data_IF_973024673072
#
_entry.id   IF_973024673072
#
_cell.length_a   1.000
_cell.length_b   1.000
_cell.length_c   1.000
_cell.angle_alpha   90.00
_cell.angle_beta   90.00
_cell.angle_gamma   90.00
#
_symmetry.space_group_name_H-M   'P 1'
#
loop_
_entity.id
_entity.type
_entity.pdbx_description
1 polymer ?
#
# COMPACT_ATOMS: atom_id res chain seq x y z
N UNK A 1 -2.78 -17.75 -13.35
CA UNK A 1 -2.99 -18.09 -12.08
C UNK A 1 -3.41 -17.56 -11.20
N UNK A 2 -4.54 -18.03 -10.01
CA UNK A 2 -4.57 -16.69 -9.32
C UNK A 2 -3.64 -16.96 -8.45
N UNK A 3 -2.80 -15.71 -8.06
CA UNK A 3 -2.61 -15.89 -6.96
C UNK A 3 -3.36 -15.82 -5.77
N UNK A 4 -2.73 -16.81 -4.82
CA UNK A 4 -3.54 -17.21 -3.55
C UNK A 4 -2.73 -15.75 -2.44
N UNK A 5 -3.85 -15.89 -1.24
CA UNK A 5 -3.66 -14.66 -0.56
C UNK A 5 -3.73 -13.50 -0.44
N UNK A 6 -4.18 -13.21 -2.26
CA UNK A 6 -4.82 -11.52 -2.39
C UNK A 6 -6.21 -11.42 -2.97
N UNK A 7 -6.99 -10.40 -2.06
CA UNK A 7 -8.48 -9.94 -2.48
C UNK A 7 -8.48 -9.60 -3.68
N UNK A 8 -6.85 -9.40 -4.22
CA UNK A 8 -7.00 -8.66 -5.73
C UNK A 8 -7.72 -7.23 -6.05
N UNK A 9 -7.89 -6.13 -4.76
CA UNK A 9 -8.59 -4.99 -4.62
C UNK A 9 -7.88 -4.19 -4.00
N UNK A 10 -7.58 -3.20 -4.90
CA UNK A 10 -7.26 -2.13 -4.32
C UNK A 10 -7.96 -0.39 -4.62
N UNK A 11 -8.33 -0.42 -3.18
CA UNK A 11 -9.01 1.15 -3.62
C UNK A 11 -8.10 2.22 -3.68
N UNK A 12 -8.42 3.38 -4.62
CA UNK A 12 -7.94 4.49 -4.60
C UNK A 12 -8.87 5.21 -3.98
N UNK A 13 -8.29 6.13 -3.15
CA UNK A 13 -9.64 7.24 -2.66
C UNK A 13 -9.07 8.67 -2.98
N UNK A 14 -9.56 9.77 -3.31
CA UNK A 14 -9.92 10.88 -3.84
C UNK A 14 -10.28 11.73 -2.81
N UNK A 15 -9.37 12.09 -2.02
CA UNK A 15 -10.12 12.75 -0.64
C UNK A 15 -10.77 14.27 -1.09
N UNK A 16 -9.75 14.83 -1.92
CA UNK A 16 -10.01 16.21 -2.52
C UNK A 16 -11.38 16.38 -3.30
N UNK A 17 -11.37 15.37 -4.40
CA UNK A 17 -13.10 15.03 -4.93
C UNK A 17 -14.07 13.74 -4.67
N UNK A 18 -13.57 13.63 -3.82
CA UNK A 18 -14.52 12.83 -3.20
C UNK A 18 -14.95 11.05 -3.37
N UNK A 19 -14.11 10.72 -4.28
CA UNK A 19 -14.49 9.20 -5.12
C UNK A 19 -13.96 8.37 -4.75
N UNK A 20 -14.11 7.03 -5.08
CA UNK A 20 -13.72 5.68 -4.63
C UNK A 20 -13.44 4.92 -5.93
N UNK A 21 -12.62 4.51 -6.06
CA UNK A 21 -12.27 3.74 -7.60
C UNK A 21 -12.03 2.40 -6.92
N UNK A 22 -12.22 0.80 -7.83
CA UNK A 22 -11.23 -0.40 -6.81
C UNK A 22 -10.75 -1.02 -8.15
N UNK A 23 -9.44 -1.17 -7.69
CA UNK A 23 -8.53 -1.51 -9.33
C UNK A 23 -7.67 -2.84 -8.46
N UNK A 24 -7.96 -3.68 -9.69
CA UNK A 24 -7.07 -5.32 -9.33
C UNK A 24 -5.24 -4.90 -8.88
N UNK A 25 -4.68 -5.60 -8.01
CA UNK A 25 -3.28 -5.42 -8.06
C UNK A 25 -2.75 -6.13 -9.81
N UNK A 26 -1.89 -5.10 -10.24
CA UNK A 26 -1.59 -5.93 -11.46
C UNK A 26 -0.55 -7.32 -11.49
N UNK A 27 -0.60 -8.57 -11.92
CA UNK A 27 0.05 -9.65 -11.46
C UNK A 27 1.84 -9.16 -11.32
N UNK A 28 1.82 -8.84 -12.28
CA UNK A 28 3.58 -8.47 -12.56
C UNK A 28 3.96 -7.84 -10.76
N UNK A 29 3.17 -7.14 -10.55
CA UNK A 29 3.63 -6.38 -9.13
C UNK A 29 3.43 -6.96 -8.71
N UNK A 30 2.34 -7.61 -8.42
CA UNK A 30 2.49 -8.60 -6.92
C UNK A 30 3.65 -9.90 -7.13
N UNK A 31 3.98 -10.42 -8.24
CA UNK A 31 4.97 -11.48 -8.26
C UNK A 31 6.02 -10.89 -8.11
N UNK A 32 6.37 -9.18 -8.46
CA UNK A 32 7.69 -8.98 -8.03
C UNK A 32 8.05 -8.13 -6.95
N UNK A 33 6.40 -7.54 -6.02
CA UNK A 33 6.56 -6.83 -4.86
C UNK A 33 5.83 -7.54 -3.93
N UNK A 34 5.36 -8.50 -3.98
CA UNK A 34 4.79 -9.08 -3.35
C UNK A 34 3.30 -8.30 -2.91
N UNK A 35 3.77 -7.58 -1.52
CA UNK A 35 2.75 -6.78 -1.20
C UNK A 35 2.63 -5.77 -0.73
N UNK A 36 2.06 -5.22 0.70
CA UNK A 36 2.33 -4.38 1.86
C UNK A 36 3.62 -3.72 1.44
N UNK A 37 4.38 -3.55 2.05
CA UNK A 37 5.62 -2.74 1.88
C UNK A 37 5.58 -2.33 0.73
N UNK A 38 6.22 -3.44 -0.07
CA UNK A 38 6.81 -3.44 -1.52
C UNK A 38 5.75 -3.13 -2.84
N UNK A 39 4.46 -3.06 -2.62
CA UNK A 39 3.26 -2.45 -3.37
C UNK A 39 3.36 -1.31 -3.25
N UNK A 40 3.39 -0.77 -1.90
CA UNK A 40 3.42 0.61 -1.24
C UNK A 40 4.18 1.52 -1.64
N UNK A 41 5.43 1.17 -1.65
CA UNK A 41 6.53 1.73 -2.41
C UNK A 41 7.00 1.64 -3.38
N UNK A 42 6.41 0.73 -4.15
CA UNK A 42 6.01 1.13 -6.21
C UNK A 42 5.22 1.98 -6.17
N UNK A 43 3.84 2.15 -5.52
CA UNK A 43 2.79 3.37 -5.82
C UNK A 43 3.68 5.00 -5.51
N UNK A 44 4.50 4.71 -4.10
CA UNK A 44 4.93 6.05 -4.15
C UNK A 44 6.13 6.40 -4.96
N UNK A 45 7.30 5.18 -5.55
CA UNK A 45 8.03 5.75 -6.28
C UNK A 45 7.04 6.39 -7.77
N UNK A 46 6.23 5.48 -8.28
CA UNK A 46 5.21 5.80 -9.28
C UNK A 46 4.66 6.98 -9.97
N UNK A 47 4.27 7.70 -8.36
CA UNK A 47 3.81 8.69 -7.99
C UNK A 47 5.05 9.99 -8.44
N UNK A 48 6.09 9.56 -8.06
CA UNK A 48 7.08 10.61 -8.85
C UNK A 48 8.19 10.89 -7.79
N UNK A 49 9.48 11.51 -7.33
CA UNK A 49 10.30 11.50 -6.65
C UNK A 49 10.03 13.27 -6.37
N UNK A 50 9.65 14.00 -7.20
CA UNK A 50 9.42 15.32 -7.10
C UNK A 50 8.21 16.16 -6.13
N UNK A 51 7.28 14.80 -5.85
CA UNK A 51 6.59 15.37 -5.07
C UNK A 51 6.65 16.16 -3.63
N UNK A 52 6.12 17.27 -3.81
CA UNK A 52 5.95 17.62 -2.53
C UNK A 52 5.13 16.74 -1.63
N UNK A 53 5.72 16.19 -0.14
CA UNK A 53 5.66 15.29 0.73
C UNK A 53 4.45 15.92 1.37
N UNK A 54 4.45 17.31 1.96
CA UNK A 54 2.94 18.08 2.53
C UNK A 54 1.67 18.70 1.17
N UNK A 55 2.05 17.93 0.03
CA UNK A 55 0.93 18.71 -0.90
C UNK A 55 -0.24 17.49 -1.57
N UNK A 56 -1.20 17.83 -1.95
CA UNK A 56 -2.37 16.86 -2.34
C UNK A 56 -1.78 16.14 -2.92
N UNK A 57 -1.07 16.08 -3.71
CA UNK A 57 -0.17 15.09 -4.56
C UNK A 57 0.42 13.83 -3.96
N UNK A 58 0.79 14.30 -2.86
CA UNK A 58 1.39 13.36 -1.90
C UNK A 58 0.33 11.67 -1.72
N UNK A 59 0.83 10.40 -2.04
CA UNK A 59 0.08 9.58 -1.56
C UNK A 59 0.31 8.92 -0.64
N UNK A 60 -0.46 8.59 0.32
CA UNK A 60 -0.70 7.83 1.68
C UNK A 60 -1.05 6.35 1.59
N UNK A 61 -0.44 5.39 1.68
CA UNK A 61 -0.59 4.00 1.38
C UNK A 61 -0.82 3.48 2.35
N UNK A 62 -2.35 2.34 2.58
CA UNK A 62 -2.28 1.26 3.48
C UNK A 62 -2.24 0.13 2.88
N UNK A 63 -1.54 -1.06 3.38
CA UNK A 63 -0.99 -1.81 2.25
C UNK A 63 -1.11 -3.30 3.55
N UNK A 64 -1.68 -4.10 2.86
CA UNK A 64 -1.20 -5.36 3.29
C UNK A 64 -0.56 -6.40 2.77
N UNK A 65 -0.60 -7.53 2.62
CA UNK A 65 0.59 -8.73 2.70
C UNK A 65 -0.51 -9.52 2.43
N UNK A 66 -0.23 -10.32 1.17
CA UNK A 66 -0.85 -11.58 1.08
C UNK A 66 -1.22 -13.09 2.06
N UNK A 67 -0.17 -12.95 3.28
CA UNK A 67 -0.51 -13.45 4.35
C UNK A 67 -1.64 -12.38 5.53
N UNK A 68 -1.40 -11.70 5.17
CA UNK A 68 -2.63 -10.55 6.72
C UNK A 68 -3.51 -11.27 6.27
N UNK A 69 -4.18 -11.43 7.26
CA UNK A 69 -6.02 -12.19 7.92
C UNK A 69 -5.78 -13.33 7.81
N UNK A 70 -4.70 -14.43 7.51
CA UNK A 70 -4.69 -15.49 7.24
C UNK A 70 -4.73 -16.36 8.59
N UNK A 71 -4.15 -17.41 8.32
CA UNK A 71 -4.22 -18.59 10.34
C UNK A 71 -2.50 -18.81 10.01
N UNK A 72 -2.02 -17.96 9.17
CA UNK A 72 -0.52 -17.95 9.76
C UNK A 72 -0.10 -17.24 10.75
N UNK A 73 0.87 -17.42 11.44
CA UNK A 73 1.13 -17.04 12.43
C UNK A 73 1.68 -15.75 12.83
N UNK A 74 1.15 -14.57 13.88
CA UNK A 74 1.09 -13.00 13.60
C UNK A 74 1.47 -12.75 11.87
N UNK A 75 -0.21 -13.01 11.31
CA UNK A 75 -0.19 -12.19 10.19
C UNK A 75 -0.95 -11.17 10.22
N UNK A 76 -1.44 -10.46 11.20
CA UNK A 76 -1.73 -9.30 11.46
C UNK A 76 -1.53 -8.03 11.51
N UNK A 77 -0.90 -7.46 10.35
CA UNK A 77 0.17 -6.68 10.00
C UNK A 77 -0.02 -5.69 8.62
N UNK A 78 0.26 -4.39 8.67
CA UNK A 78 -0.40 -3.66 7.63
C UNK A 78 1.03 -2.81 7.49
N UNK A 79 1.19 -1.78 6.18
CA UNK A 79 2.39 -1.51 6.03
C UNK A 79 2.08 0.23 6.06
N UNK A 80 1.99 1.34 6.21
CA UNK A 80 1.33 2.60 5.87
C UNK A 80 2.90 3.56 5.52
N UNK A 81 2.72 3.34 4.00
CA UNK A 81 3.70 3.95 2.81
C UNK A 81 3.33 5.29 2.24
N UNK A 82 4.55 6.32 2.52
CA UNK A 82 4.40 7.95 1.99
C UNK A 82 5.37 8.35 1.64
N UNK A 83 5.44 9.53 0.84
CA UNK A 83 6.63 10.45 1.12
C UNK A 83 6.97 10.97 2.35
N UNK A 84 7.94 11.13 3.07
CA UNK A 84 8.13 11.73 4.16
C UNK A 84 8.47 12.77 4.12
N UNK A 85 7.66 14.03 5.03
CA UNK A 85 8.28 15.89 5.35
C UNK A 85 9.34 16.00 6.06
N UNK A 86 9.79 14.53 7.17
CA UNK A 86 10.81 15.21 7.90
C UNK A 86 12.30 14.39 7.22
N UNK A 87 11.68 13.65 5.79
CA UNK A 87 13.05 12.57 5.10
C UNK A 87 12.95 13.29 3.84
N UNK A 88 11.85 13.93 3.36
CA UNK A 88 11.75 13.69 1.96
C UNK A 88 12.66 12.95 1.00
N UNK A 89 12.37 11.76 1.59
CA UNK A 89 12.53 10.12 1.04
C UNK A 89 10.98 9.36 1.15
N UNK A 90 11.03 8.14 0.31
CA UNK A 90 9.86 7.36 0.61
C UNK A 90 10.20 6.28 2.26
N UNK A 91 9.15 6.54 3.08
CA UNK A 91 9.09 6.18 4.46
C UNK A 91 7.96 4.95 4.65
N UNK A 92 8.30 3.66 5.18
CA UNK A 92 7.03 2.69 5.34
C UNK A 92 7.40 2.63 7.24
N UNK A 93 5.93 2.77 7.38
CA UNK A 93 5.43 2.35 9.09
C UNK A 93 4.43 1.01 9.71
N UNK A 94 4.75 0.09 10.57
CA UNK A 94 4.48 -1.12 10.67
C UNK A 94 3.23 -1.01 11.37
N UNK A 95 2.27 -1.08 11.08
CA UNK A 95 0.86 -1.49 12.58
C UNK A 95 0.35 -2.73 12.82
N UNK A 96 0.43 -3.25 13.53
CA UNK A 96 0.07 -4.15 13.92
C UNK A 96 -1.68 -4.15 14.73
N UNK A 97 -2.07 -5.70 15.27
CA UNK A 97 -3.17 -5.89 15.74
C UNK A 97 -4.21 -5.98 14.99
N UNK A 98 -5.61 -5.88 15.32
CA UNK A 98 -6.97 -6.55 15.07
C UNK A 98 -6.90 -5.42 13.41
N UNK A 99 -6.76 -4.25 13.59
CA UNK A 99 -6.72 -3.34 12.29
C UNK A 99 -6.40 -3.62 11.14
N UNK A 100 -5.56 -4.24 10.94
CA UNK A 100 -4.51 -5.09 9.55
C UNK A 100 -5.62 -6.70 9.38
N UNK A 101 -6.03 -7.23 10.33
CA UNK A 101 -6.31 -8.68 9.78
C UNK A 101 -7.67 -8.56 9.38
#
# INVERSE_FOLDING_TARGET
MKLGGYANRIAWVDLSGGNVEYNPVPEEDARKYIGARGLGVKFVFDNGPQVDPLSPDNILCFMNGPLTGSEANMSGRMAIVTKSPLTGTVTDSHHGGWSAA
#
